data_IF_442607491844
#
_entry.id   IF_442607491844
#
_cell.length_a   1.000
_cell.length_b   1.000
_cell.length_c   1.000
_cell.angle_alpha   90.00
_cell.angle_beta   90.00
_cell.angle_gamma   90.00
#
_symmetry.space_group_name_H-M   'P 1'
#
loop_
_entity.id
_entity.type
_entity.pdbx_description
1 polymer ?
#
# COMPACT_ATOMS: atom_id res chain seq x y z
N UNK A 1 -22.09 -77.23 17.24
CA UNK A 1 -22.50 -77.01 16.26
C UNK A 1 -23.40 -75.38 16.80
N UNK A 2 -23.33 -75.44 17.46
CA UNK A 2 -24.22 -73.82 18.27
C UNK A 2 -23.93 -72.63 17.84
N UNK A 3 -21.97 -72.44 18.17
CA UNK A 3 -20.93 -71.19 18.09
C UNK A 3 -20.88 -70.77 16.99
N UNK A 4 -20.48 -71.99 16.13
CA UNK A 4 -20.09 -71.21 14.62
C UNK A 4 -21.27 -71.10 14.04
N UNK A 5 -22.74 -71.50 14.48
CA UNK A 5 -24.03 -70.55 13.62
C UNK A 5 -24.47 -69.37 14.36
N UNK A 6 -23.91 -69.11 15.42
CA UNK A 6 -24.21 -67.89 16.64
C UNK A 6 -23.21 -66.62 15.82
N UNK A 7 -21.83 -67.00 15.73
CA UNK A 7 -20.94 -66.43 15.09
C UNK A 7 -21.06 -65.92 13.57
N UNK A 8 -21.60 -66.84 12.75
CA UNK A 8 -21.96 -66.58 11.30
C UNK A 8 -23.34 -65.34 11.22
N UNK A 9 -24.26 -65.40 12.34
CA UNK A 9 -25.53 -64.85 12.41
C UNK A 9 -24.85 -63.42 12.83
N UNK A 10 -24.14 -62.99 13.70
CA UNK A 10 -23.47 -61.88 14.31
C UNK A 10 -22.60 -61.58 13.09
N UNK A 11 -21.93 -62.37 12.32
CA UNK A 11 -21.40 -61.46 11.49
C UNK A 11 -21.65 -60.96 10.40
N UNK A 12 -23.07 -61.87 10.22
CA UNK A 12 -23.69 -61.57 9.05
C UNK A 12 -24.80 -60.00 9.14
N UNK A 13 -24.98 -60.05 10.68
CA UNK A 13 -25.82 -58.83 11.43
C UNK A 13 -24.62 -57.53 11.01
N UNK A 14 -23.39 -57.78 11.39
CA UNK A 14 -22.73 -56.50 11.70
C UNK A 14 -22.24 -56.23 9.97
N UNK A 15 -22.06 -56.98 9.02
CA UNK A 15 -21.75 -56.86 8.07
C UNK A 15 -22.51 -56.12 7.17
N UNK A 16 -23.64 -56.16 7.55
CA UNK A 16 -24.85 -55.49 6.58
C UNK A 16 -24.97 -54.39 7.03
N UNK A 17 -25.02 -54.06 8.46
CA UNK A 17 -24.85 -52.81 9.11
C UNK A 17 -24.10 -51.73 8.79
N UNK A 18 -22.54 -52.26 8.90
CA UNK A 18 -20.79 -51.70 9.05
C UNK A 18 -21.80 -51.04 7.07
N UNK A 19 -22.06 -52.38 6.11
CA UNK A 19 -22.34 -51.93 4.54
C UNK A 19 -23.14 -50.75 4.82
N UNK A 20 -24.17 -50.71 5.25
CA UNK A 20 -25.33 -49.49 5.31
C UNK A 20 -24.57 -48.79 5.67
N UNK A 21 -24.19 -48.46 6.67
CA UNK A 21 -23.70 -46.90 7.12
C UNK A 21 -22.31 -46.41 6.50
N UNK A 22 -21.43 -47.12 6.29
CA UNK A 22 -20.44 -47.66 4.58
C UNK A 22 -20.63 -46.77 3.95
N UNK A 23 -21.94 -47.24 3.14
CA UNK A 23 -22.48 -46.42 2.18
C UNK A 23 -23.63 -44.68 2.59
N UNK A 24 -23.88 -44.87 3.12
CA UNK A 24 -24.23 -43.61 3.75
C UNK A 24 -23.32 -42.48 3.88
N UNK A 25 -22.11 -42.62 4.63
CA UNK A 25 -21.03 -41.85 4.84
C UNK A 25 -20.44 -41.47 3.61
N UNK A 26 -20.01 -42.77 2.55
CA UNK A 26 -19.20 -42.82 1.40
C UNK A 26 -20.35 -41.86 0.37
N UNK A 27 -21.74 -42.08 0.64
CA UNK A 27 -22.50 -41.24 -0.09
C UNK A 27 -22.23 -39.59 -0.18
N UNK A 28 -22.42 -39.29 1.19
CA UNK A 28 -22.19 -37.66 1.80
C UNK A 28 -21.06 -37.43 1.62
N UNK A 29 -19.84 -37.93 1.36
CA UNK A 29 -18.81 -37.54 1.26
C UNK A 29 -17.99 -37.24 -0.14
N UNK A 30 -19.12 -38.16 -1.36
CA UNK A 30 -18.74 -37.90 -2.70
C UNK A 30 -19.18 -36.57 -2.63
N UNK A 31 -20.58 -36.57 -2.56
CA UNK A 31 -21.88 -35.31 -2.50
C UNK A 31 -21.13 -33.78 -2.02
N UNK A 32 -20.45 -34.60 -1.16
CA UNK A 32 -19.86 -32.75 -0.80
C UNK A 32 -18.45 -32.41 -1.49
N UNK A 33 -17.74 -33.72 -1.65
CA UNK A 33 -16.73 -32.91 -2.46
C UNK A 33 -16.77 -32.79 -4.01
N UNK A 34 -18.30 -33.17 -4.62
CA UNK A 34 -18.47 -32.40 -5.71
C UNK A 34 -18.72 -31.44 -5.47
N UNK A 35 -19.71 -30.87 -4.85
CA UNK A 35 -19.77 -29.52 -4.56
C UNK A 35 -18.92 -28.80 -4.29
N UNK A 36 -17.96 -29.01 -3.42
CA UNK A 36 -16.59 -28.23 -2.95
C UNK A 36 -15.33 -28.25 -4.16
N UNK A 37 -15.28 -29.18 -5.44
CA UNK A 37 -14.79 -29.19 -6.12
C UNK A 37 -15.43 -28.11 -7.33
N UNK A 38 -17.10 -27.86 -6.94
CA UNK A 38 -17.73 -27.01 -8.37
C UNK A 38 -17.41 -25.88 -7.61
N UNK A 39 -17.83 -25.36 -6.21
CA UNK A 39 -17.37 -24.33 -5.94
C UNK A 39 -16.16 -23.49 -5.97
N UNK A 40 -14.90 -24.42 -5.80
CA UNK A 40 -13.50 -24.14 -5.91
C UNK A 40 -13.34 -23.83 -7.30
N UNK A 41 -14.04 -24.45 -8.58
CA UNK A 41 -13.57 -24.34 -10.14
C UNK A 41 -14.67 -23.45 -10.65
N UNK A 42 -15.70 -22.62 -10.16
CA UNK A 42 -16.56 -21.84 -10.30
C UNK A 42 -15.96 -20.30 -9.81
N UNK A 43 -15.25 -19.80 -11.61
CA UNK A 43 -14.57 -18.65 -11.76
C UNK A 43 -15.07 -17.66 -11.54
N UNK A 44 -16.80 -17.43 -11.85
CA UNK A 44 -17.71 -16.14 -12.15
C UNK A 44 -18.18 -15.64 -11.09
N UNK A 45 -18.49 -16.26 -9.37
CA UNK A 45 -19.85 -15.98 -9.06
C UNK A 45 -19.09 -16.75 -7.44
N UNK A 46 -18.53 -16.40 -6.62
CA UNK A 46 -18.67 -16.94 -5.55
C UNK A 46 -19.75 -15.73 -5.21
N UNK A 47 -20.40 -16.85 -4.22
CA UNK A 47 -22.01 -16.43 -3.07
C UNK A 47 -21.75 -15.37 -2.10
N UNK A 48 -22.92 -14.78 -1.77
CA UNK A 48 -22.33 -13.98 -0.95
C UNK A 48 -21.73 -14.49 0.10
N UNK A 49 -20.41 -13.89 0.49
CA UNK A 49 -18.97 -14.38 1.22
C UNK A 49 -19.42 -15.12 2.35
N UNK A 50 -20.24 -14.20 3.37
CA UNK A 50 -20.53 -14.95 4.73
C UNK A 50 -21.61 -16.24 4.40
N UNK A 51 -22.32 -16.36 3.24
CA UNK A 51 -23.07 -17.56 2.98
C UNK A 51 -22.17 -18.83 2.73
N UNK A 52 -20.94 -18.33 2.04
CA UNK A 52 -20.22 -19.29 1.60
C UNK A 52 -19.32 -19.98 2.89
N UNK A 53 -18.64 -18.88 3.84
CA UNK A 53 -18.13 -19.17 5.17
C UNK A 53 -19.14 -19.77 6.01
N UNK A 54 -20.57 -19.36 5.93
CA UNK A 54 -21.56 -20.45 6.46
C UNK A 54 -21.74 -21.77 6.18
N UNK A 55 -21.51 -22.28 5.17
CA UNK A 55 -21.61 -23.40 4.49
C UNK A 55 -20.19 -24.22 4.33
N UNK A 56 -19.32 -24.02 4.59
CA UNK A 56 -17.73 -24.27 5.13
C UNK A 56 -17.91 -24.79 6.55
N UNK A 57 -18.45 -23.87 7.02
CA UNK A 57 -18.48 -24.13 8.50
C UNK A 57 -19.47 -25.08 8.83
N UNK A 58 -20.42 -25.15 8.29
CA UNK A 58 -21.62 -26.28 8.25
C UNK A 58 -21.00 -27.21 8.33
N UNK A 59 -20.16 -27.78 6.85
CA UNK A 59 -19.50 -29.01 6.69
C UNK A 59 -18.84 -29.40 7.54
N UNK A 60 -17.86 -28.73 7.88
CA UNK A 60 -16.93 -28.99 9.17
C UNK A 60 -17.97 -29.19 10.81
N UNK A 61 -18.68 -29.03 10.92
CA UNK A 61 -19.71 -29.61 11.87
C UNK A 61 -20.24 -30.82 11.43
N UNK A 62 -21.09 -31.36 10.40
CA UNK A 62 -21.12 -32.07 9.93
C UNK A 62 -20.07 -33.23 9.88
N UNK A 63 -19.10 -32.69 9.53
CA UNK A 63 -17.79 -33.89 9.23
C UNK A 63 -17.52 -34.31 11.32
N UNK A 64 -17.61 -32.84 12.19
CA UNK A 64 -17.51 -33.51 13.54
C UNK A 64 -18.26 -34.48 13.70
N UNK A 65 -19.77 -34.07 13.85
CA UNK A 65 -20.44 -35.23 14.45
C UNK A 65 -20.66 -36.59 13.80
N UNK A 66 -20.87 -36.91 12.13
CA UNK A 66 -20.50 -37.87 11.38
C UNK A 66 -18.97 -38.66 11.73
N UNK A 67 -18.20 -38.57 12.79
CA UNK A 67 -16.51 -39.37 12.70
C UNK A 67 -17.04 -39.85 13.53
N UNK A 68 -18.75 -39.73 14.23
CA UNK A 68 -18.85 -41.22 15.37
C UNK A 68 -19.23 -42.24 14.65
N UNK A 69 -19.77 -42.09 13.30
CA UNK A 69 -20.42 -43.58 12.69
C UNK A 69 -19.03 -44.01 11.74
N UNK A 70 -17.89 -43.19 11.51
CA UNK A 70 -16.60 -43.75 10.90
C UNK A 70 -16.25 -44.35 11.74
N UNK A 71 -15.94 -44.21 12.96
CA UNK A 71 -15.72 -44.87 14.26
C UNK A 71 -16.50 -46.15 14.35
N UNK A 72 -17.77 -45.90 14.10
CA UNK A 72 -18.44 -47.31 14.46
C UNK A 72 -18.71 -47.85 13.27
N UNK A 73 -18.25 -47.52 11.89
CA UNK A 73 -18.06 -48.46 10.78
C UNK A 73 -16.61 -48.75 11.18
N UNK A 74 -15.44 -48.42 11.71
CA UNK A 74 -14.14 -49.30 12.00
C UNK A 74 -14.08 -49.93 13.13
N UNK A 75 -15.15 -49.97 14.21
CA UNK A 75 -15.50 -50.91 15.46
C UNK A 75 -15.84 -52.00 14.67
N UNK A 76 -17.14 -51.73 13.75
CA UNK A 76 -17.88 -52.57 13.23
C UNK A 76 -16.67 -53.85 12.24
N UNK A 77 -15.65 -52.96 11.48
CA UNK A 77 -14.94 -53.79 10.75
C UNK A 77 -13.81 -54.70 11.70
N UNK A 78 -13.22 -54.54 12.25
CA UNK A 78 -12.62 -55.19 13.59
C UNK A 78 -12.90 -56.06 13.81
N UNK A 79 -14.34 -56.25 14.20
CA UNK A 79 -14.84 -57.12 15.06
C UNK A 79 -15.10 -58.46 13.75
N UNK A 80 -15.87 -58.00 12.62
CA UNK A 80 -15.98 -58.73 11.55
C UNK A 80 -14.62 -59.38 11.15
N UNK A 81 -13.60 -58.90 10.52
CA UNK A 81 -12.26 -59.63 10.78
C UNK A 81 -11.89 -60.91 12.06
N UNK A 82 -12.48 -60.37 13.16
CA UNK A 82 -12.20 -61.22 13.81
C UNK A 82 -13.22 -62.57 14.15
N UNK A 83 -13.94 -62.74 13.41
CA UNK A 83 -15.67 -63.83 13.14
C UNK A 83 -15.08 -64.61 11.87
N UNK A 84 -14.86 -63.19 10.87
CA UNK A 84 -14.24 -63.99 9.37
C UNK A 84 -13.12 -64.57 8.82
N UNK A 85 -12.75 -65.22 9.04
CA UNK A 85 -11.46 -65.51 7.90
C UNK A 85 -11.58 -65.13 7.04
N UNK A 86 -10.36 -64.40 5.91
CA UNK A 86 -9.95 -64.28 4.37
C UNK A 86 -11.03 -62.80 4.19
N UNK A 87 -11.44 -62.23 5.30
CA UNK A 87 -12.40 -60.70 5.05
C UNK A 87 -11.36 -59.20 5.35
N UNK A 88 -10.05 -59.69 5.81
CA UNK A 88 -9.44 -58.39 6.59
C UNK A 88 -8.91 -57.77 5.34
N UNK A 89 -8.31 -58.26 3.98
CA UNK A 89 -7.76 -57.20 2.92
C UNK A 89 -8.60 -56.24 2.28
N UNK A 90 -10.42 -57.03 2.63
CA UNK A 90 -11.37 -56.15 1.35
C UNK A 90 -11.96 -55.35 3.05
N UNK A 91 -12.15 -55.87 3.98
CA UNK A 91 -12.76 -54.83 4.86
C UNK A 91 -11.68 -53.62 5.18
N UNK A 92 -10.06 -54.12 5.34
CA UNK A 92 -9.09 -52.70 5.36
C UNK A 92 -8.96 -51.56 4.04
N UNK A 93 -9.11 -52.84 2.90
CA UNK A 93 -9.12 -51.41 1.95
C UNK A 93 -10.63 -50.64 1.30
N UNK A 94 -11.75 -50.60 1.78
CA UNK A 94 -12.63 -50.61 2.31
C UNK A 94 -12.70 -49.11 3.11
N UNK A 95 -12.02 -49.15 4.32
CA UNK A 95 -12.10 -48.56 5.42
C UNK A 95 -10.52 -47.39 5.07
N UNK A 96 -9.92 -47.95 4.46
CA UNK A 96 -8.51 -47.09 3.81
C UNK A 96 -9.41 -46.14 3.21
N UNK A 97 -10.39 -46.19 1.78
CA UNK A 97 -11.01 -45.58 0.90
C UNK A 97 -11.86 -44.56 1.69
N UNK A 98 -12.88 -44.91 2.65
CA UNK A 98 -13.38 -44.10 3.45
C UNK A 98 -13.20 -43.17 4.34
N UNK A 99 -11.39 -43.39 4.96
CA UNK A 99 -10.95 -42.82 5.89
C UNK A 99 -9.91 -41.28 5.14
N UNK A 100 -9.66 -41.97 3.93
CA UNK A 100 -8.64 -41.31 2.29
C UNK A 100 -10.31 -40.07 1.93
N UNK A 101 -11.44 -40.67 1.46
CA UNK A 101 -12.23 -39.51 1.22
C UNK A 101 -12.54 -38.34 2.45
N UNK A 102 -13.23 -39.01 3.51
CA UNK A 102 -13.12 -38.33 4.95
C UNK A 102 -12.00 -36.89 5.22
N UNK A 103 -10.55 -37.44 5.04
CA UNK A 103 -9.58 -36.53 5.29
C UNK A 103 -9.96 -35.62 4.09
N UNK A 104 -9.63 -36.05 2.98
CA UNK A 104 -9.81 -35.22 2.08
C UNK A 104 -10.84 -34.14 1.89
N UNK A 105 -12.03 -34.79 2.06
CA UNK A 105 -13.40 -33.65 2.29
C UNK A 105 -12.85 -32.33 3.44
N UNK A 106 -12.72 -33.11 4.96
CA UNK A 106 -11.93 -32.07 5.83
C UNK A 106 -10.86 -31.29 5.24
N UNK A 107 -10.24 -31.67 4.80
CA UNK A 107 -8.85 -30.30 4.15
C UNK A 107 -9.20 -29.81 3.53
N UNK A 108 -9.97 -30.32 2.04
CA UNK A 108 -10.70 -29.03 1.18
C UNK A 108 -11.84 -28.24 1.88
N UNK A 109 -12.28 -28.74 2.88
CA UNK A 109 -13.40 -27.68 3.31
C UNK A 109 -12.92 -26.41 4.46
N UNK A 110 -11.65 -27.46 4.96
CA UNK A 110 -10.81 -26.23 6.08
C UNK A 110 -10.12 -25.20 5.47
N UNK A 111 -9.59 -25.70 3.83
CA UNK A 111 -8.84 -24.82 3.21
C UNK A 111 -9.51 -23.50 2.40
N UNK A 112 -10.88 -24.00 2.27
CA UNK A 112 -11.22 -23.32 1.02
C UNK A 112 -12.17 -22.25 2.20
N UNK A 113 -12.54 -22.85 3.54
CA UNK A 113 -12.70 -22.16 4.62
C UNK A 113 -11.83 -20.91 5.09
N UNK A 114 -10.86 -21.01 5.07
CA UNK A 114 -9.64 -20.45 5.91
C UNK A 114 -9.34 -19.19 4.14
N UNK A 115 -9.27 -19.67 3.11
CA UNK A 115 -8.99 -18.78 2.03
C UNK A 115 -10.35 -18.01 1.87
N UNK A 116 -11.67 -18.50 2.28
CA UNK A 116 -12.73 -17.25 2.26
C UNK A 116 -12.09 -16.06 3.42
N UNK A 117 -12.19 -16.63 4.91
CA UNK A 117 -12.04 -16.31 6.28
C UNK A 117 -10.62 -15.23 5.77
N UNK A 118 -9.70 -15.45 4.61
CA UNK A 118 -8.50 -14.34 4.75
C UNK A 118 -9.36 -13.87 3.72
N UNK A 119 -10.00 -13.75 2.43
CA UNK A 119 -10.80 -12.77 1.99
C UNK A 119 -11.24 -11.78 2.51
N UNK A 120 -12.20 -12.22 3.44
CA UNK A 120 -13.41 -11.48 4.44
C UNK A 120 -11.93 -10.45 5.09
N UNK A 121 -11.33 -10.99 5.76
CA UNK A 121 -10.20 -9.87 6.64
C UNK A 121 -9.23 -9.28 5.89
N UNK A 122 -9.30 -9.02 4.38
CA UNK A 122 -8.57 -8.62 3.48
C UNK A 122 -9.34 -7.34 2.91
N UNK A 123 -10.35 -7.64 2.89
CA UNK A 123 -11.79 -6.53 2.87
C UNK A 123 -11.60 -5.64 3.86
N UNK A 124 -12.01 -6.31 4.86
CA UNK A 124 -12.01 -5.40 6.61
C UNK A 124 -10.89 -4.79 6.25
N UNK A 125 -9.78 -4.91 6.15
CA UNK A 125 -8.45 -3.96 6.34
C UNK A 125 -8.43 -2.69 5.29
N UNK A 126 -8.81 -3.54 4.11
CA UNK A 126 -8.92 -2.21 3.28
C UNK A 126 -10.33 -1.22 3.34
N UNK A 127 -11.49 -1.61 3.76
CA UNK A 127 -11.88 -0.64 4.67
C UNK A 127 -11.65 -0.22 5.46
N UNK A 128 -10.86 -0.50 6.17
CA UNK A 128 -10.04 0.40 7.64
C UNK A 128 -8.86 1.35 7.07
N UNK A 129 -8.38 0.83 6.22
CA UNK A 129 -7.66 1.91 5.27
C UNK A 129 -8.40 2.95 4.68
N UNK A 130 -9.64 2.67 3.88
CA UNK A 130 -10.09 3.39 3.22
C UNK A 130 -10.89 4.39 4.36
N UNK A 131 -11.23 4.13 5.05
CA UNK A 131 -12.11 5.15 6.29
C UNK A 131 -11.04 5.58 6.61
N UNK A 132 -9.60 5.22 7.26
CA UNK A 132 -8.69 6.29 7.62
C UNK A 132 -8.54 7.88 6.77
N UNK A 133 -8.09 6.75 5.41
CA UNK A 133 -7.35 7.91 4.67
C UNK A 133 -9.17 9.30 4.36
N UNK A 134 -10.29 8.67 4.28
CA UNK A 134 -11.10 9.41 3.80
C UNK A 134 -11.66 10.35 5.42
N UNK A 135 -10.95 9.72 6.47
CA UNK A 135 -11.40 10.49 7.68
C UNK A 135 -10.40 11.80 7.43
N UNK A 136 -8.98 12.06 7.04
CA UNK A 136 -8.05 12.71 6.99
C UNK A 136 -8.20 13.69 6.01
N UNK A 137 -8.70 13.29 4.86
CA UNK A 137 -9.10 13.79 3.65
C UNK A 137 -10.18 14.91 3.97
N UNK A 138 -11.21 14.56 4.59
CA UNK A 138 -12.72 15.14 5.49
C UNK A 138 -12.16 16.39 5.88
N UNK A 139 -10.87 15.85 7.24
CA UNK A 139 -10.38 17.14 7.94
C UNK A 139 -9.36 18.14 7.23
N UNK A 140 -8.82 17.53 6.31
CA UNK A 140 -7.63 18.62 5.56
C UNK A 140 -8.62 19.38 5.27
N UNK A 141 -9.62 18.70 4.32
CA UNK A 141 -10.45 20.08 3.48
C UNK A 141 -11.67 20.82 4.42
N UNK A 142 -11.73 20.68 5.55
CA UNK A 142 -12.45 21.51 6.27
C UNK A 142 -11.63 22.60 7.14
N UNK A 143 -10.12 22.34 7.14
CA UNK A 143 -8.98 22.92 7.55
C UNK A 143 -8.62 24.16 6.48
N UNK A 144 -8.30 23.49 5.29
CA UNK A 144 -8.61 24.47 3.81
C UNK A 144 -10.05 25.23 4.02
N UNK A 145 -11.28 24.98 3.95
CA UNK A 145 -12.22 25.57 3.84
C UNK A 145 -12.05 26.97 4.55
N UNK A 146 -11.69 26.62 6.06
CA UNK A 146 -11.61 27.82 6.95
C UNK A 146 -10.07 28.42 7.01
N UNK A 147 -9.56 28.29 5.95
CA UNK A 147 -7.98 28.53 6.16
C UNK A 147 -7.78 30.32 5.87
N UNK A 148 -8.38 30.28 4.96
CA UNK A 148 -9.09 32.09 4.88
C UNK A 148 -9.00 33.08 5.81
N UNK A 149 -9.63 32.53 6.41
CA UNK A 149 -10.06 33.19 8.02
C UNK A 149 -8.88 33.49 9.21
N UNK A 150 -8.38 33.01 8.68
CA UNK A 150 -6.79 32.41 10.07
C UNK A 150 -6.22 33.16 10.07
N UNK A 151 -5.28 33.79 10.43
CA UNK A 151 -4.21 34.62 10.75
C UNK A 151 -2.88 34.15 9.41
N UNK A 152 -2.01 35.10 8.30
CA UNK A 152 -1.32 34.61 7.95
C UNK A 152 -0.24 33.57 8.46
N UNK A 153 0.46 33.59 9.43
CA UNK A 153 1.05 32.60 10.43
C UNK A 153 1.06 31.11 10.56
N UNK A 154 -0.52 31.77 11.00
CA UNK A 154 -1.05 30.40 10.93
C UNK A 154 -1.60 29.10 10.03
N UNK A 155 -1.86 30.34 8.75
CA UNK A 155 -1.81 29.43 7.56
C UNK A 155 -1.10 28.48 7.00
N UNK A 156 0.24 29.50 6.92
CA UNK A 156 1.37 28.95 6.60
C UNK A 156 1.80 27.36 7.69
N UNK A 157 1.37 27.56 8.61
CA UNK A 157 1.58 26.38 9.81
C UNK A 157 0.98 25.26 9.25
N UNK A 158 -0.65 25.29 8.92
CA UNK A 158 -1.08 24.68 8.55
C UNK A 158 -1.50 23.35 7.49
N UNK A 159 -0.51 24.88 6.32
CA UNK A 159 -0.38 23.99 4.90
C UNK A 159 0.82 23.58 4.99
N UNK A 160 2.14 24.11 5.56
CA UNK A 160 3.02 23.19 5.78
C UNK A 160 2.93 21.74 6.44
N UNK A 161 2.19 21.62 7.68
CA UNK A 161 1.92 20.16 8.26
C UNK A 161 1.27 19.35 7.52
N UNK A 162 -0.41 20.00 6.71
CA UNK A 162 -1.20 19.24 5.80
C UNK A 162 0.18 18.77 4.66
N UNK A 163 1.14 19.66 4.22
CA UNK A 163 2.22 18.52 2.82
C UNK A 163 3.01 17.71 3.43
N UNK A 164 3.41 17.71 4.74
CA UNK A 164 3.89 16.86 4.94
C UNK A 164 3.01 15.88 5.73
N UNK A 165 2.06 15.91 6.14
CA UNK A 165 0.69 14.98 6.07
C UNK A 165 0.08 13.94 4.72
N UNK A 166 0.49 14.64 3.66
CA UNK A 166 -0.07 14.79 2.42
C UNK A 166 1.21 13.41 2.06
N UNK A 167 2.40 13.35 2.59
CA UNK A 167 3.33 12.26 1.95
C UNK A 167 3.17 11.40 2.33
N UNK A 168 2.62 11.44 3.68
CA UNK A 168 2.66 10.04 4.24
C UNK A 168 1.51 9.61 3.92
N UNK A 169 0.04 10.30 3.58
CA UNK A 169 -1.36 9.79 3.06
C UNK A 169 -1.37 9.03 1.71
N UNK A 170 0.24 10.11 0.88
CA UNK A 170 -0.34 9.40 -0.65
C UNK A 170 0.44 8.10 -0.66
N UNK A 171 1.62 7.14 0.13
CA UNK A 171 1.73 6.22 0.18
C UNK A 171 1.13 5.43 0.90
N UNK A 172 0.16 5.68 1.58
CA UNK A 172 -1.16 4.74 2.55
C UNK A 172 -1.91 4.85 1.12
N UNK A 173 -2.16 5.81 0.28
CA UNK A 173 -3.15 5.82 -1.17
C UNK A 173 -2.47 4.77 -2.10
N UNK A 174 -0.90 4.91 -2.08
CA UNK A 174 -1.02 3.68 -2.85
C UNK A 174 -0.77 2.17 -2.72
N UNK A 175 -0.15 2.07 -1.33
CA UNK A 175 -0.96 0.53 -0.95
C UNK A 175 -2.17 0.44 -0.75
N UNK A 176 -3.27 1.29 -0.46
CA UNK A 176 -5.16 1.16 -0.78
C UNK A 176 -5.34 0.56 -2.25
N UNK A 177 -4.09 1.05 -2.98
CA UNK A 177 -4.69 0.43 -4.41
C UNK A 177 -3.60 -0.90 -4.79
N UNK A 178 -2.74 -0.68 -4.55
CA UNK A 178 -1.75 -2.67 -4.49
C UNK A 178 -3.04 -3.25 -3.68
N UNK A 179 -3.93 -2.90 -2.49
CA UNK A 179 -4.47 -4.13 -1.98
C UNK A 179 -5.83 -4.02 -2.74
N UNK A 180 -6.35 -3.17 -3.25
CA UNK A 180 -7.34 -3.05 -4.18
C UNK A 180 -7.35 -4.37 -5.43
N UNK A 181 -6.04 -3.97 -6.12
CA UNK A 181 -5.59 -5.11 -7.38
C UNK A 181 -5.58 -6.12 -6.78
N UNK A 182 -5.32 -6.38 -5.32
CA UNK A 182 -5.61 -8.24 -4.93
C UNK A 182 -6.86 -8.50 -4.90
N UNK A 183 -7.59 -7.45 -4.47
CA UNK A 183 -8.82 -7.88 -4.01
C UNK A 183 -10.16 -8.38 -5.07
N UNK A 184 -9.53 -7.20 -6.22
CA UNK A 184 -10.51 -7.38 -7.20
C UNK A 184 -9.91 -8.16 -8.76
N UNK A 185 -8.66 -8.53 -8.49
CA UNK A 185 -7.97 -9.95 -8.99
C UNK A 185 -8.43 -11.18 -8.03
N UNK A 186 -8.79 -11.52 -6.73
CA UNK A 186 -9.09 -12.51 -6.45
C UNK A 186 -10.75 -13.19 -6.82
N UNK A 187 -10.61 -14.37 -6.85
CA UNK A 187 -11.59 -14.71 -7.39
C UNK A 187 -12.95 -14.76 -6.97
N UNK A 188 -13.44 -14.29 -7.84
CA UNK A 188 -15.34 -13.58 -7.81
C UNK A 188 -15.29 -12.47 -7.58
N UNK A 189 -16.55 -11.81 -8.87
CA UNK A 189 -16.78 -10.56 -9.32
C UNK A 189 -17.39 -9.80 -8.19
N UNK A 190 -17.81 -10.33 -6.90
CA UNK A 190 -18.52 -9.35 -5.90
C UNK A 190 -17.43 -8.61 -5.26
N UNK A 191 -16.35 -9.38 -4.91
CA UNK A 191 -15.30 -8.24 -4.14
C UNK A 191 -15.11 -6.68 -5.30
N UNK A 192 -15.02 -7.53 -6.94
CA UNK A 192 -14.48 -6.11 -7.64
C UNK A 192 -15.56 -5.00 -7.51
N UNK A 193 -17.04 -5.12 -7.87
CA UNK A 193 -18.10 -4.34 -7.11
C UNK A 193 -18.16 -3.76 -5.41
N UNK A 194 -17.38 -4.02 -5.16
CA UNK A 194 -17.28 -3.55 -3.67
C UNK A 194 -16.36 -2.67 -3.53
N UNK A 195 -14.99 -3.06 -4.24
CA UNK A 195 -13.80 -2.24 -4.15
C UNK A 195 -13.38 -1.14 -4.80
N UNK A 196 -14.20 -1.39 -6.45
CA UNK A 196 -13.61 -0.32 -7.61
C UNK A 196 -14.29 1.11 -6.80
N UNK A 197 -15.44 0.89 -6.44
CA UNK A 197 -16.20 2.40 -6.19
C UNK A 197 -15.85 3.20 -5.23
N UNK A 198 -15.03 2.26 -4.29
CA UNK A 198 -15.16 2.94 -2.82
C UNK A 198 -13.15 3.25 -3.19
N UNK A 199 -12.02 2.81 -4.09
CA UNK A 199 -11.15 3.11 -4.56
C UNK A 199 -11.28 4.59 -5.66
N UNK A 200 -12.18 4.41 -6.69
CA UNK A 200 -12.36 5.33 -7.30
C UNK A 200 -13.10 6.97 -6.44
N UNK A 201 -13.71 6.70 -5.69
CA UNK A 201 -14.21 7.71 -5.12
C UNK A 201 -12.78 8.29 -3.91
N UNK A 202 -12.22 7.73 -3.68
CA UNK A 202 -10.98 7.33 -2.39
C UNK A 202 -9.77 8.80 -3.65
N UNK A 203 -9.59 7.69 -4.72
CA UNK A 203 -8.75 8.97 -5.54
C UNK A 203 -9.06 10.22 -5.63
N UNK A 204 -10.40 9.93 -6.02
CA UNK A 204 -11.01 11.52 -6.80
C UNK A 204 -10.86 12.04 -5.58
N UNK A 205 -11.11 12.12 -4.59
CA UNK A 205 -10.95 12.78 -3.33
C UNK A 205 -9.61 13.52 -3.04
N UNK A 206 -8.79 11.92 -2.92
CA UNK A 206 -7.55 12.69 -2.70
C UNK A 206 -7.01 13.23 -3.69
N UNK A 207 -6.86 13.73 -4.79
CA UNK A 207 -6.42 14.57 -5.80
C UNK A 207 -7.20 15.75 -5.23
N UNK A 208 -8.53 15.75 -5.28
CA UNK A 208 -8.72 17.51 -4.78
C UNK A 208 -8.50 17.83 -3.84
N UNK A 209 -8.10 17.10 -2.84
CA UNK A 209 -7.37 17.86 -1.75
C UNK A 209 -5.96 18.11 -1.99
N UNK A 210 -5.31 17.56 -2.13
CA UNK A 210 -4.12 17.54 -2.60
C UNK A 210 -3.57 18.49 -3.97
N UNK A 211 -4.76 18.70 -4.66
CA UNK A 211 -4.57 19.99 -5.43
C UNK A 211 -4.96 21.34 -4.91
N UNK A 212 -5.48 21.29 -3.61
CA UNK A 212 -6.69 21.84 -2.97
C UNK A 212 -5.21 22.96 -2.15
N UNK A 213 -4.76 21.93 -1.04
CA UNK A 213 -3.71 21.79 -0.24
C UNK A 213 -2.19 22.99 -1.22
N UNK A 214 -1.79 22.46 -2.40
CA UNK A 214 -0.73 23.04 -3.45
C UNK A 214 -1.36 23.99 -4.04
N UNK A 215 -2.56 24.68 -4.26
CA UNK A 215 -2.79 25.70 -4.63
C UNK A 215 -2.80 26.69 -3.70
N UNK A 216 -3.29 26.62 -2.20
CA UNK A 216 -3.43 27.11 -1.03
C UNK A 216 -1.98 27.65 -1.06
N UNK A 217 -0.77 26.73 -1.12
CA UNK A 217 0.63 27.00 -0.64
C UNK A 217 1.20 28.11 -1.58
N UNK A 218 0.61 27.88 -2.83
CA UNK A 218 1.14 28.67 -3.88
C UNK A 218 0.40 30.22 -3.53
N UNK A 219 -0.73 30.32 -2.97
CA UNK A 219 -1.74 31.88 -2.64
C UNK A 219 -0.76 32.36 -1.68
N UNK A 220 -0.39 31.67 -0.41
CA UNK A 220 0.09 31.86 1.13
C UNK A 220 2.02 32.84 0.68
N UNK A 221 2.23 31.94 -0.71
CA UNK A 221 4.09 31.99 -1.25
C UNK A 221 3.62 33.45 -1.96
N UNK A 222 2.76 33.70 -2.60
CA UNK A 222 2.24 34.98 -3.08
C UNK A 222 2.25 36.04 -2.38
N UNK A 223 1.13 35.92 -1.24
CA UNK A 223 0.81 37.22 -0.07
C UNK A 223 2.45 37.60 0.53
N UNK A 224 3.21 36.42 0.89
CA UNK A 224 4.30 37.07 1.81
C UNK A 224 5.61 37.47 1.04
N UNK A 225 5.10 38.03 -0.60
CA UNK A 225 5.90 39.42 -1.51
C UNK A 225 5.25 40.54 -1.26
N UNK A 226 3.57 40.59 -1.26
CA UNK A 226 2.87 41.77 -1.26
C UNK A 226 3.00 42.89 -0.02
N UNK A 227 3.32 42.25 1.39
CA UNK A 227 3.39 42.78 2.44
C UNK A 227 4.84 43.30 2.95
N UNK A 228 5.41 44.11 1.56
CA UNK A 228 6.18 45.70 1.96
C UNK A 228 5.47 46.59 1.69
N UNK A 229 4.99 47.22 2.88
CA UNK A 229 4.21 48.41 3.42
C UNK A 229 5.10 49.41 2.75
N UNK A 230 4.49 50.62 2.24
CA UNK A 230 4.68 51.75 2.07
C UNK A 230 4.43 52.92 2.77
N UNK A 231 6.04 52.94 3.15
CA UNK A 231 6.22 54.32 4.04
C UNK A 231 6.50 55.43 2.45
N UNK A 232 5.67 56.77 3.45
CA UNK A 232 5.68 57.95 2.81
C UNK A 232 6.35 58.53 2.16
N UNK A 233 6.79 59.26 0.51
CA UNK A 233 7.31 60.12 0.64
C UNK A 233 8.97 60.30 0.39
N UNK A 234 9.83 60.26 -0.31
CA UNK A 234 10.89 60.74 -0.78
C UNK A 234 11.69 60.29 -2.01
N UNK A 235 11.27 61.20 -3.01
CA UNK A 235 11.71 61.32 -4.21
C UNK A 235 13.42 60.43 -4.28
N UNK A 236 13.50 59.90 -5.13
CA UNK A 236 14.75 59.75 -6.09
C UNK A 236 14.83 58.68 -6.79
N UNK A 237 14.88 58.84 -8.66
CA UNK A 237 15.03 58.21 -9.99
C UNK A 237 16.20 56.70 -9.53
N UNK A 238 15.64 55.65 -9.81
CA UNK A 238 17.13 54.48 -9.88
C UNK A 238 16.36 53.47 -10.50
N UNK A 239 17.19 53.09 -12.18
CA UNK A 239 17.12 52.35 -12.89
C UNK A 239 17.04 50.48 -11.81
N UNK A 240 15.66 50.25 -12.16
CA UNK A 240 15.55 48.39 -12.13
C UNK A 240 16.51 47.77 -11.75
N UNK A 241 16.45 47.22 -10.02
CA UNK A 241 17.55 45.68 -10.05
C UNK A 241 17.58 44.74 -10.65
N UNK A 242 16.34 44.45 -11.94
CA UNK A 242 16.91 43.19 -12.60
C UNK A 242 18.37 43.67 -13.89
N UNK A 243 18.91 45.00 -13.98
CA UNK A 243 19.54 45.21 -14.71
C UNK A 243 21.09 45.00 -14.13
N UNK A 244 20.92 45.42 -12.72
CA UNK A 244 22.04 45.07 -11.93
C UNK A 244 22.57 43.18 -11.38
N UNK A 245 21.18 42.24 -11.72
CA UNK A 245 21.24 40.90 -11.70
C UNK A 245 22.10 39.80 -12.83
N UNK A 246 21.63 40.64 -13.97
CA UNK A 246 21.94 40.28 -15.34
C UNK A 246 23.42 40.56 -15.52
N UNK A 247 23.79 42.01 -15.33
CA UNK A 247 25.41 42.31 -14.95
C UNK A 247 26.31 41.24 -14.28
N UNK A 248 25.44 40.95 -13.01
CA UNK A 248 26.36 40.39 -11.91
C UNK A 248 26.53 38.98 -12.23
N UNK A 249 25.78 38.31 -13.22
CA UNK A 249 25.68 36.94 -13.67
C UNK A 249 27.03 37.35 -14.56
N UNK A 250 26.92 37.92 -15.31
CA UNK A 250 27.83 38.32 -16.50
C UNK A 250 29.35 37.90 -16.06
N UNK A 251 29.11 39.14 -15.26
CA UNK A 251 30.30 39.37 -14.16
C UNK A 251 31.16 38.21 -13.55
N UNK A 252 29.94 37.26 -13.27
CA UNK A 252 30.43 35.94 -12.32
C UNK A 252 31.23 34.74 -13.25
N UNK A 253 30.52 34.66 -14.57
CA UNK A 253 31.25 34.56 -15.15
C UNK A 253 32.41 34.76 -15.88
N UNK A 254 32.77 35.96 -16.46
CA UNK A 254 33.84 36.47 -16.63
C UNK A 254 34.82 35.84 -15.90
N UNK A 255 34.51 36.43 -14.11
CA UNK A 255 35.48 36.29 -13.43
C UNK A 255 35.57 34.64 -12.96
N UNK A 256 35.29 33.35 -13.38
CA UNK A 256 35.15 32.04 -13.16
C UNK A 256 36.14 32.16 -14.40
N UNK A 257 36.19 32.30 -15.59
CA UNK A 257 36.80 32.01 -16.51
C UNK A 257 38.06 32.82 -16.09
N UNK A 258 38.56 33.69 -15.90
CA UNK A 258 39.79 34.56 -15.56
C UNK A 258 40.23 33.38 -14.09
N UNK A 259 39.85 33.29 -13.97
CA UNK A 259 39.99 32.14 -11.98
C UNK A 259 40.93 30.74 -12.86
N UNK A 260 39.96 30.21 -13.85
CA UNK A 260 40.26 29.31 -14.68
C UNK A 260 41.54 29.15 -15.68
N UNK A 261 41.80 30.31 -16.01
CA UNK A 261 42.79 30.83 -17.08
C UNK A 261 44.12 30.99 -16.10
N UNK A 262 44.36 31.33 -14.76
CA UNK A 262 45.20 30.94 -13.99
C UNK A 262 45.13 30.00 -13.47
N UNK A 263 44.49 28.92 -13.43
CA UNK A 263 44.80 27.36 -12.85
C UNK A 263 45.85 26.98 -14.22
N UNK A 264 45.45 27.40 -15.06
CA UNK A 264 46.40 27.13 -16.49
C UNK A 264 48.09 27.42 -16.92
N UNK A 265 48.00 28.70 -16.54
CA UNK A 265 48.67 29.53 -16.39
C UNK A 265 49.81 30.04 -15.77
N UNK A 266 51.02 29.68 -15.17
CA UNK A 266 51.35 30.26 -13.51
C UNK A 266 52.26 31.34 -14.83
N UNK A 267 52.11 32.45 -14.92
CA UNK A 267 52.86 33.62 -14.80
C UNK A 267 52.11 35.24 -15.35
N UNK A 268 51.96 35.84 -14.00
CA UNK A 268 52.28 36.95 -14.29
C UNK A 268 51.54 37.84 -12.73
N UNK A 269 52.51 37.71 -11.89
CA UNK A 269 52.15 38.10 -10.37
C UNK A 269 51.17 39.72 -10.32
N UNK A 270 52.08 40.74 -11.41
CA UNK A 270 51.65 42.23 -11.14
C UNK A 270 49.98 42.40 -12.19
N UNK A 271 49.40 41.20 -13.04
CA UNK A 271 48.34 40.81 -13.46
C UNK A 271 47.25 40.19 -12.15
N UNK A 272 48.18 39.94 -11.52
CA UNK A 272 46.85 38.85 -10.50
C UNK A 272 46.19 39.83 -9.67
N UNK A 273 47.08 40.91 -9.31
CA UNK A 273 46.34 41.57 -7.77
C UNK A 273 45.19 42.70 -8.27
N UNK A 274 44.76 43.06 -9.89
CA UNK A 274 44.23 43.79 -10.02
C UNK A 274 42.63 43.16 -10.49
N UNK A 275 42.99 41.52 -10.99
CA UNK A 275 42.16 40.85 -11.58
C UNK A 275 41.80 40.11 -9.85
N UNK A 276 42.10 39.99 -8.92
CA UNK A 276 41.91 39.83 -7.39
C UNK A 276 40.94 40.73 -6.97
N UNK A 277 41.41 41.46 -7.09
CA UNK A 277 40.49 43.08 -6.41
C UNK A 277 39.22 42.94 -7.51
N UNK A 278 39.24 42.53 -8.71
CA UNK A 278 38.39 42.42 -9.47
C UNK A 278 37.16 41.38 -8.68
N UNK A 279 37.63 39.82 -8.89
CA UNK A 279 37.14 39.17 -8.12
C UNK A 279 36.49 39.20 -6.43
N UNK A 280 36.85 39.70 -5.99
CA UNK A 280 36.45 40.00 -4.36
C UNK A 280 35.69 41.56 -4.69
N UNK A 281 35.55 42.15 -5.31
CA UNK A 281 34.55 43.14 -5.63
C UNK A 281 33.14 42.30 -5.98
N UNK A 282 33.23 41.39 -7.08
CA UNK A 282 31.57 40.85 -7.60
C UNK A 282 31.60 39.91 -6.48
N UNK A 283 32.37 39.24 -5.87
CA UNK A 283 31.77 39.00 -4.76
C UNK A 283 31.53 39.27 -3.95
N UNK A 284 31.38 40.82 -3.65
CA UNK A 284 30.98 41.40 -2.61
C UNK A 284 29.94 42.41 -2.71
N UNK A 285 29.61 42.41 -4.13
CA UNK A 285 28.32 42.93 -4.91
C UNK A 285 27.44 41.55 -5.01
N UNK A 286 27.79 40.45 -5.06
CA UNK A 286 26.70 39.29 -5.37
C UNK A 286 26.34 38.79 -3.38
N UNK A 287 27.39 38.94 -2.73
CA UNK A 287 26.76 39.14 -1.13
C UNK A 287 25.91 40.27 -1.40
N UNK A 288 26.33 41.14 -1.27
CA UNK A 288 25.35 42.08 -1.42
C UNK A 288 23.71 42.02 -1.92
N UNK A 289 23.70 41.60 -3.25
CA UNK A 289 22.68 41.20 -4.41
C UNK A 289 21.46 40.13 -3.37
N UNK A 290 22.28 39.11 -3.19
CA UNK A 290 21.61 38.24 -1.76
C UNK A 290 20.85 38.46 -0.49
N UNK A 291 21.21 39.94 -0.39
CA UNK A 291 20.49 40.13 0.65
C UNK A 291 19.09 41.55 0.17
N UNK A 292 18.74 41.64 -1.21
CA UNK A 292 17.98 42.39 -1.91
C UNK A 292 16.83 41.34 -2.08
N UNK A 293 15.67 41.37 -1.66
CA UNK A 293 14.52 40.54 -2.68
C UNK A 293 14.44 40.35 -4.20
N UNK A 294 14.49 38.74 -3.65
CA UNK A 294 14.74 38.20 -4.91
C UNK A 294 14.09 36.68 -5.05
N UNK A 295 13.52 36.25 -6.19
CA UNK A 295 12.84 34.39 -6.36
C UNK A 295 13.75 34.03 -5.83
N UNK A 296 13.60 32.74 -4.64
CA UNK A 296 14.51 32.00 -4.26
C UNK A 296 15.17 30.48 -5.21
N UNK A 297 14.77 30.80 -6.35
CA UNK A 297 15.42 30.28 -7.53
C UNK A 297 16.26 30.69 -7.86
N UNK A 298 16.30 32.14 -7.93
CA UNK A 298 17.32 32.80 -8.45
C UNK A 298 18.66 33.12 -7.50
N UNK A 299 17.75 33.33 -6.34
CA UNK A 299 18.75 33.41 -5.13
C UNK A 299 19.49 32.45 -4.74
N UNK A 300 19.42 31.25 -5.32
CA UNK A 300 20.25 30.30 -4.92
C UNK A 300 20.56 29.67 -5.77
N UNK A 301 20.53 30.06 -7.11
CA UNK A 301 21.56 29.75 -8.32
C UNK A 301 22.69 31.11 -8.43
N UNK A 302 22.68 32.25 -7.77
CA UNK A 302 23.55 33.29 -7.31
C UNK A 302 24.61 32.43 -6.51
N UNK A 303 23.86 32.15 -5.33
CA UNK A 303 24.27 31.64 -4.04
C UNK A 303 25.16 30.65 -4.26
N UNK A 304 25.12 29.57 -5.74
CA UNK A 304 25.69 28.80 -6.00
C UNK A 304 26.74 28.78 -6.82
N UNK A 305 26.77 29.82 -7.45
CA UNK A 305 27.83 30.41 -8.30
C UNK A 305 28.67 31.13 -8.04
N UNK A 306 28.51 32.58 -6.70
CA UNK A 306 29.00 32.96 -5.93
C UNK A 306 30.20 31.82 -5.07
N UNK A 307 29.30 30.94 -4.75
CA UNK A 307 30.09 29.78 -3.44
C UNK A 307 30.95 28.90 -4.73
N UNK A 308 31.05 29.07 -5.98
CA UNK A 308 32.07 28.23 -6.89
C UNK A 308 32.72 28.88 -7.73
N UNK A 309 32.68 30.23 -7.18
CA UNK A 309 33.60 31.04 -7.88
C UNK A 309 34.77 31.42 -6.54
N UNK A 310 33.71 31.70 -5.10
CA UNK A 310 34.74 31.66 -3.98
C UNK A 310 35.69 30.21 -3.49
N UNK A 311 35.01 28.97 -4.10
CA UNK A 311 35.93 27.81 -4.06
C UNK A 311 37.43 27.81 -4.94
N UNK A 312 36.71 28.64 -6.21
CA UNK A 312 38.00 28.17 -7.20
C UNK A 312 39.15 29.30 -7.38
N UNK A 313 38.50 30.70 -6.35
CA UNK A 313 39.53 32.12 -6.30
C UNK A 313 40.73 31.40 -5.03
N UNK A 314 39.68 30.85 -4.06
CA UNK A 314 40.71 30.36 -2.99
C UNK A 314 41.72 29.13 -3.17
N UNK A 315 41.79 28.25 -4.48
CA UNK A 315 42.70 27.56 -4.66
C UNK A 315 43.71 28.32 -5.50
N UNK A 316 43.56 29.54 -6.34
CA UNK A 316 44.39 30.48 -7.17
C UNK A 316 44.96 30.86 -5.88
N UNK A 317 44.53 31.28 -4.55
CA UNK A 317 45.56 31.79 -3.75
C UNK A 317 46.30 31.69 -2.80
N UNK A 318 46.02 30.01 -2.72
CA UNK A 318 47.22 29.06 -2.02
C UNK A 318 48.29 28.63 -2.58
#
# INVERSE_FOLDING_TARGET
VTEGKQDLERASQLSRKMKKEATVLSEWLSATEAELVQKSTSEGVIGDLDTEISWAKSILKDLEKRKADLNAITESSAALQHLVSDSESVLEENLCTLNAGWSRVRTWTEDWCNTLLNHQNQLEIFDGHVAHISTWLYQAEALLDEIEKKPASKQEEIVKRLLSELDDVNLQVENVREQAIVLMNARGSASRELVEPKLAELNRNFEKVSQHINSTQMLIGQDSSSYQCFGPAGTVEGTGPFSDLESLENDIENMLKVVDKHLDSSNDEEKMDEERTQIEDVLRRGEHLLHEPMEDSKREKIRLQLLLLHTRYNKVKV
#
